data_IF_121663199038
#
_entry.id   IF_121663199038
#
_cell.length_a   1.000
_cell.length_b   1.000
_cell.length_c   1.000
_cell.angle_alpha   90.00
_cell.angle_beta   90.00
_cell.angle_gamma   90.00
#
_symmetry.space_group_name_H-M   'P 1'
#
loop_
_entity.id
_entity.type
_entity.pdbx_description
1 polymer ?
#
# COMPACT_ATOMS: atom_id res chain seq x y z
N UNK A 1 9.49 5.49 -3.06
CA UNK A 1 8.51 5.83 -2.39
C UNK A 1 8.43 4.41 -1.72
N UNK A 2 8.58 4.60 -0.45
CA UNK A 2 7.97 3.20 0.70
C UNK A 2 6.51 2.91 0.72
N UNK A 3 6.44 2.12 -0.26
CA UNK A 3 5.24 1.24 -0.10
C UNK A 3 4.82 0.83 1.39
N UNK A 4 3.37 0.40 1.54
CA UNK A 4 2.53 -0.11 2.82
C UNK A 4 2.92 -1.44 2.60
N UNK A 5 3.51 -1.80 3.58
CA UNK A 5 3.94 -3.33 3.82
C UNK A 5 2.54 -4.46 4.15
N UNK A 6 3.09 -5.44 3.84
CA UNK A 6 1.30 -6.68 3.88
C UNK A 6 1.49 -6.75 5.52
N UNK A 7 2.83 -6.45 6.30
CA UNK A 7 3.35 -7.17 7.82
C UNK A 7 2.10 -5.66 8.71
N UNK A 8 1.81 -6.56 9.89
CA UNK A 8 0.60 -5.95 10.58
C UNK A 8 1.64 -6.11 11.79
N UNK A 9 1.99 -4.90 12.76
CA UNK A 9 2.29 -4.68 14.13
C UNK A 9 1.07 -5.18 15.36
N UNK A 10 1.46 -6.03 15.99
CA UNK A 10 -0.18 -6.42 17.19
C UNK A 10 0.86 -6.35 18.17
N UNK A 11 -0.15 -5.53 19.11
CA UNK A 11 0.04 -5.51 20.10
C UNK A 11 -0.58 -5.67 21.43
N UNK A 12 -0.97 -7.29 21.71
CA UNK A 12 -2.15 -7.37 22.94
C UNK A 12 -1.86 -8.51 23.59
N UNK A 13 -2.39 -8.62 24.65
CA UNK A 13 -2.37 -9.88 25.25
C UNK A 13 -3.46 -10.44 25.37
N UNK A 14 -4.18 -10.78 24.47
CA UNK A 14 -5.32 -11.40 24.36
C UNK A 14 -4.40 -12.52 23.60
N UNK A 15 -4.66 -13.94 23.65
CA UNK A 15 -3.77 -14.76 23.11
C UNK A 15 -4.93 -15.71 21.89
N UNK A 16 -5.99 -15.74 22.54
CA UNK A 16 -6.96 -16.79 22.03
C UNK A 16 -7.40 -15.47 20.46
N UNK A 17 -7.24 -14.31 21.08
CA UNK A 17 -7.94 -13.36 19.83
C UNK A 17 -7.00 -13.14 18.99
N UNK A 18 -5.60 -13.34 19.45
CA UNK A 18 -4.68 -12.92 18.61
C UNK A 18 -4.40 -14.14 17.35
N UNK A 19 -4.49 -14.85 17.96
CA UNK A 19 -4.49 -16.38 16.94
C UNK A 19 -5.97 -16.58 16.12
N UNK A 20 -6.84 -16.00 16.47
CA UNK A 20 -8.37 -15.75 15.58
C UNK A 20 -8.13 -14.55 14.25
N UNK A 21 -7.62 -13.43 14.86
CA UNK A 21 -7.00 -12.45 14.21
C UNK A 21 -5.72 -12.98 12.82
N UNK A 22 -4.83 -13.75 13.69
CA UNK A 22 -3.91 -13.94 12.63
C UNK A 22 -4.58 -15.30 11.37
N UNK A 23 -5.14 -15.70 12.14
CA UNK A 23 -6.20 -16.93 11.02
C UNK A 23 -6.93 -15.64 9.59
N UNK A 24 -7.13 -14.56 10.08
CA UNK A 24 -8.32 -13.65 9.80
C UNK A 24 -7.21 -13.18 8.27
N UNK A 25 -6.17 -12.54 8.36
CA UNK A 25 -5.20 -12.02 8.00
C UNK A 25 -4.37 -12.34 6.91
N UNK A 26 -4.00 -13.60 7.43
CA UNK A 26 -3.15 -14.43 6.64
C UNK A 26 -4.37 -14.80 5.34
N UNK A 27 -5.40 -15.25 5.56
CA UNK A 27 -6.50 -15.09 4.17
C UNK A 27 -6.13 -13.93 3.22
N UNK A 28 -5.72 -13.30 3.49
CA UNK A 28 -5.68 -11.91 3.14
C UNK A 28 -4.31 -11.60 2.82
N UNK A 29 -3.55 -12.86 2.80
CA UNK A 29 -1.81 -12.58 2.66
C UNK A 29 -0.83 -11.53 3.25
N UNK A 30 -1.38 -11.03 4.29
CA UNK A 30 -0.85 -10.79 5.62
C UNK A 30 -0.66 -11.33 6.84
N UNK A 31 0.77 -10.69 7.04
CA UNK A 31 1.19 -11.47 8.32
C UNK A 31 1.78 -11.01 9.43
N UNK A 32 1.71 -11.27 10.77
CA UNK A 32 2.21 -10.14 11.99
C UNK A 32 3.49 -10.25 12.03
N UNK A 33 3.98 -9.66 12.38
CA UNK A 33 5.73 -8.62 12.36
C UNK A 33 5.98 -9.23 13.92
N UNK A 34 6.74 -10.33 14.09
CA UNK A 34 6.74 -10.94 15.07
C UNK A 34 8.86 -11.20 15.41
N UNK A 35 9.16 -10.73 14.49
CA UNK A 35 10.68 -10.68 14.69
C UNK A 35 11.62 -9.30 15.38
N UNK A 36 9.90 -8.58 15.65
CA UNK A 36 10.58 -7.09 16.32
C UNK A 36 10.37 -6.82 17.32
N UNK A 37 10.72 -7.53 18.62
CA UNK A 37 10.12 -7.76 20.04
C UNK A 37 9.77 -6.23 20.81
N UNK A 38 10.36 -5.36 20.33
CA UNK A 38 9.63 -4.44 21.20
C UNK A 38 8.52 -3.43 20.37
N UNK A 39 7.93 -4.37 19.11
CA UNK A 39 7.44 -3.72 18.87
C UNK A 39 5.56 -4.58 18.58
N UNK A 40 5.81 -5.68 18.91
CA UNK A 40 4.85 -6.83 19.33
C UNK A 40 4.80 -7.53 20.70
N UNK A 41 5.77 -7.67 21.36
CA UNK A 41 5.90 -8.23 22.93
C UNK A 41 5.53 -7.36 24.24
N UNK A 42 4.21 -7.19 24.97
CA UNK A 42 4.13 -6.49 25.67
C UNK A 42 4.96 -6.54 26.95
N UNK A 43 6.41 -7.70 27.13
CA UNK A 43 6.76 -7.72 28.04
C UNK A 43 7.98 -7.56 28.13
N UNK A 44 8.61 -7.24 26.48
CA UNK A 44 10.07 -6.65 26.09
C UNK A 44 9.69 -4.90 26.31
N UNK A 45 8.42 -4.54 25.72
CA UNK A 45 8.04 -3.33 26.12
C UNK A 45 8.15 -3.13 27.22
N UNK A 46 7.49 -3.49 28.49
CA UNK A 46 7.85 -3.50 29.99
C UNK A 46 8.76 -3.53 30.28
N UNK A 47 9.93 -4.11 30.07
CA UNK A 47 11.35 -4.39 30.13
C UNK A 47 11.94 -3.43 29.52
N UNK A 48 11.58 -2.35 28.19
CA UNK A 48 12.58 -1.77 27.78
C UNK A 48 11.90 0.15 28.37
N UNK A 49 10.95 -0.13 29.04
CA UNK A 49 10.27 1.39 29.83
C UNK A 49 10.78 1.27 31.03
N UNK A 50 11.18 0.39 31.51
CA UNK A 50 11.43 0.19 32.64
C UNK A 50 12.90 0.25 33.12
N UNK A 51 13.47 -0.60 32.04
CA UNK A 51 14.94 0.24 31.55
C UNK A 51 15.52 1.88 31.40
N UNK A 52 14.58 2.21 31.01
CA UNK A 52 15.27 3.60 29.95
C UNK A 52 14.08 4.84 30.27
N UNK A 53 12.87 4.23 30.93
CA UNK A 53 12.18 5.33 31.78
C UNK A 53 11.08 5.87 30.79
N UNK A 54 11.25 5.84 29.09
CA UNK A 54 10.75 5.89 28.15
C UNK A 54 10.33 5.07 26.97
N UNK A 55 9.62 5.40 25.63
CA UNK A 55 9.72 4.84 24.95
C UNK A 55 10.50 4.92 23.30
N UNK A 56 11.59 5.73 23.28
CA UNK A 56 12.47 5.83 22.84
C UNK A 56 13.16 4.74 21.76
N UNK A 57 13.21 3.68 22.41
CA UNK A 57 13.75 2.09 22.03
C UNK A 57 12.48 1.89 21.06
N UNK A 58 11.44 1.80 21.46
CA UNK A 58 10.13 1.37 20.12
C UNK A 58 9.89 2.43 19.05
N UNK A 59 10.27 3.75 18.63
CA UNK A 59 10.74 4.62 18.01
C UNK A 59 11.69 4.27 17.01
N UNK A 60 12.71 3.88 17.69
CA UNK A 60 13.98 3.17 16.49
C UNK A 60 13.78 2.15 15.87
N UNK A 61 13.13 1.03 17.18
CA UNK A 61 12.60 -0.59 16.36
C UNK A 61 11.82 0.15 15.45
N UNK A 62 10.69 0.74 15.28
CA UNK A 62 9.69 1.28 14.39
C UNK A 62 10.41 2.05 13.09
N UNK A 63 11.14 3.00 13.25
CA UNK A 63 12.01 3.02 12.26
C UNK A 63 12.68 1.93 11.21
N UNK A 64 13.49 0.96 11.85
CA UNK A 64 13.96 -0.01 11.49
C UNK A 64 13.16 -0.32 10.79
N UNK A 65 12.21 -1.36 11.37
CA UNK A 65 10.75 -2.25 10.74
C UNK A 65 10.67 -1.55 9.15
N UNK A 66 9.94 -0.31 9.46
CA UNK A 66 9.97 0.49 7.96
C UNK A 66 10.88 0.44 6.84
N UNK A 67 12.05 0.60 7.70
CA UNK A 67 13.38 0.49 6.36
C UNK A 67 13.17 -0.95 5.70
N UNK A 68 13.30 -2.11 6.45
CA UNK A 68 13.44 -3.21 5.89
C UNK A 68 12.25 -3.90 5.54
N UNK A 69 10.99 -3.30 5.35
CA UNK A 69 10.15 -4.13 5.86
C UNK A 69 8.88 -2.75 4.70
N UNK A 70 8.86 -1.97 5.26
CA UNK A 70 7.97 -1.20 4.62
C UNK A 70 6.66 -0.47 5.59
N UNK A 71 6.02 0.46 5.40
CA UNK A 71 5.08 1.17 6.91
C UNK A 71 4.02 -0.25 7.13
N UNK A 72 3.75 -0.56 8.32
CA UNK A 72 2.91 -1.61 8.36
C UNK A 72 1.78 -0.94 8.06
N UNK A 73 0.65 -2.06 7.08
CA UNK A 73 -0.65 -2.31 6.51
C UNK A 73 -1.43 -1.86 7.93
N UNK A 74 -1.21 -2.49 8.96
CA UNK A 74 -2.02 -2.23 10.32
C UNK A 74 -1.55 -2.10 11.74
N UNK A 75 -1.66 -1.56 11.96
CA UNK A 75 -1.65 -1.87 13.73
C UNK A 75 -2.48 -2.58 14.62
N UNK A 76 -2.74 -2.93 15.12
CA UNK A 76 -3.95 -4.03 15.83
C UNK A 76 -3.05 -4.14 17.61
N UNK A 77 -3.56 -3.38 18.63
CA UNK A 77 -3.72 -3.19 19.52
C UNK A 77 -4.58 -2.97 20.98
N UNK A 78 -4.34 -3.54 22.14
CA UNK A 78 -5.06 -3.56 23.09
C UNK A 78 -5.48 -2.00 23.43
N UNK A 79 -6.23 -1.54 23.67
CA UNK A 79 -6.68 0.02 23.31
C UNK A 79 -6.12 0.48 25.27
N UNK A 80 -5.89 -0.22 26.06
CA UNK A 80 -4.91 0.11 27.29
C UNK A 80 -4.30 -1.16 27.57
N UNK A 81 -2.95 -0.47 27.75
CA UNK A 81 -1.66 -1.97 27.64
C UNK A 81 -0.88 -1.18 28.95
N UNK A 82 -1.04 -1.79 30.21
CA UNK A 82 -0.10 -1.57 31.53
C UNK A 82 1.07 -1.66 30.63
N UNK A 83 1.78 -0.37 31.19
CA UNK A 83 3.63 -0.35 30.89
C UNK A 83 4.05 -0.54 31.97
N UNK A 84 3.55 -0.80 32.99
CA UNK A 84 4.58 -0.87 34.14
C UNK A 84 4.75 0.13 34.72
N UNK A 85 4.76 1.54 34.28
CA UNK A 85 5.07 3.02 34.77
C UNK A 85 3.68 3.42 35.65
N UNK A 86 4.00 4.21 36.67
CA UNK A 86 2.64 4.70 37.24
C UNK A 86 2.09 5.59 37.09
N UNK A 87 0.92 5.56 37.65
CA UNK A 87 -0.66 6.69 37.12
C UNK A 87 -0.34 8.07 36.75
N UNK A 88 1.10 8.61 37.39
CA UNK A 88 1.71 9.97 36.85
C UNK A 88 1.84 9.94 35.70
N UNK A 89 2.25 8.74 35.17
CA UNK A 89 3.21 8.90 33.78
C UNK A 89 1.94 8.57 32.59
N UNK A 90 1.33 7.84 32.92
CA UNK A 90 0.12 7.10 32.27
C UNK A 90 -0.69 6.99 32.98
N UNK A 91 -1.92 7.84 33.35
CA UNK A 91 -3.07 7.97 34.05
C UNK A 91 -4.02 7.17 32.92
N UNK A 92 -3.98 6.80 32.18
CA UNK A 92 -4.91 6.76 31.14
C UNK A 92 -5.13 4.88 30.73
N UNK A 93 -3.72 4.52 30.98
CA UNK A 93 -3.35 3.10 29.99
C UNK A 93 -2.67 3.88 28.47
N UNK A 94 -2.66 4.92 28.24
CA UNK A 94 -3.14 5.00 26.70
C UNK A 94 -1.51 4.89 26.10
N UNK A 95 -0.27 5.43 27.11
CA UNK A 95 0.90 5.85 26.58
C UNK A 95 1.42 5.05 25.16
N UNK A 96 1.54 3.68 25.27
CA UNK A 96 1.73 3.00 23.83
C UNK A 96 1.15 3.39 22.46
N UNK A 97 -0.22 3.85 22.93
CA UNK A 97 -1.01 4.53 21.58
C UNK A 97 -0.56 5.87 21.57
N UNK A 98 -0.57 6.68 22.42
CA UNK A 98 0.01 7.58 21.97
C UNK A 98 1.51 7.88 21.11
N UNK A 99 2.40 6.92 21.68
CA UNK A 99 3.51 6.78 21.41
C UNK A 99 3.10 6.66 19.76
N UNK A 100 2.89 5.73 19.03
CA UNK A 100 2.80 5.26 18.02
C UNK A 100 1.96 6.30 17.00
N UNK A 101 0.89 6.98 17.52
CA UNK A 101 0.26 8.02 17.18
C UNK A 101 1.05 9.17 16.89
N UNK A 102 2.22 9.39 17.44
CA UNK A 102 3.35 10.78 17.51
C UNK A 102 4.01 10.29 16.70
N UNK A 103 4.62 8.82 16.79
CA UNK A 103 5.52 8.21 15.51
C UNK A 103 5.16 8.55 14.42
N UNK A 104 3.87 8.09 13.51
CA UNK A 104 3.07 8.78 12.75
C UNK A 104 3.34 9.96 12.54
N UNK A 105 2.62 11.33 13.07
CA UNK A 105 2.79 12.32 12.88
C UNK A 105 4.37 12.99 12.68
N UNK A 106 5.34 12.05 13.52
CA UNK A 106 6.82 13.08 13.01
C UNK A 106 6.85 12.12 11.69
N UNK A 107 6.92 11.18 11.32
CA UNK A 107 7.07 10.34 10.13
C UNK A 107 6.56 11.00 8.72
N UNK A 108 4.90 10.93 9.13
CA UNK A 108 4.25 11.88 8.06
C UNK A 108 4.83 13.45 7.43
N UNK A 109 5.72 13.78 8.35
CA UNK A 109 6.44 15.34 7.89
C UNK A 109 8.01 14.82 7.48
N UNK A 110 8.45 13.51 7.64
CA UNK A 110 9.63 13.34 7.06
C UNK A 110 9.94 12.98 4.82
N UNK A 111 10.76 13.45 4.46
CA UNK A 111 10.95 13.22 2.91
C UNK A 111 10.35 11.97 2.61
N UNK A 112 9.35 11.61 1.73
CA UNK A 112 9.56 10.60 1.72
C UNK A 112 8.66 9.03 2.39
N UNK A 113 7.83 9.92 3.46
CA UNK A 113 6.71 9.51 3.93
C UNK A 113 5.68 10.64 4.33
N UNK A 114 5.41 11.16 3.20
CA UNK A 114 4.39 12.36 3.67
C UNK A 114 3.19 11.88 3.60
N UNK A 115 3.17 10.17 2.70
CA UNK A 115 1.75 9.25 2.10
C UNK A 115 1.56 8.50 2.99
N UNK A 116 2.57 8.57 4.04
CA UNK A 116 2.34 7.48 5.29
C UNK A 116 0.64 7.39 5.77
N UNK A 117 0.09 6.60 5.74
CA UNK A 117 -1.19 6.13 6.51
C UNK A 117 -1.12 5.14 7.79
N UNK A 118 -1.47 5.98 8.73
CA UNK A 118 -1.50 4.90 9.80
C UNK A 118 -2.62 4.40 10.35
N UNK A 119 -3.22 2.62 10.38
CA UNK A 119 -4.66 2.16 10.42
C UNK A 119 -4.46 1.68 11.58
N UNK A 120 -5.25 2.00 12.59
CA UNK A 120 -5.17 1.48 14.39
C UNK A 120 -6.54 0.71 13.97
N UNK A 121 -6.56 -0.97 14.87
CA UNK A 121 -7.71 -1.22 15.43
C UNK A 121 -6.86 -1.69 16.78
N UNK A 122 -8.36 -0.82 17.92
CA UNK A 122 -8.12 -0.73 18.72
C UNK A 122 -8.94 -1.67 19.98
N UNK A 123 -8.54 -3.14 20.43
CA UNK A 123 -9.13 -3.70 21.04
C UNK A 123 -9.36 -3.72 22.61
N UNK A 124 -10.94 -3.30 22.73
CA UNK A 124 -10.86 -2.81 24.11
C UNK A 124 -11.77 -3.94 24.99
N UNK A 125 -11.82 -3.93 25.97
CA UNK A 125 -12.67 -4.36 26.94
C UNK A 125 -13.89 -3.94 26.88
N UNK A 126 -14.91 -4.65 27.61
CA UNK A 126 -16.54 -4.21 27.68
C UNK A 126 -16.34 -2.61 28.12
N UNK A 127 -15.45 -2.55 29.49
CA UNK A 127 -15.87 -0.90 30.25
C UNK A 127 -14.78 -0.40 29.57
N UNK A 128 -14.15 -0.44 28.69
CA UNK A 128 -13.37 0.49 27.81
C UNK A 128 -14.15 0.63 25.68
N UNK A 129 -14.76 0.09 25.95
CA UNK A 129 -15.12 -0.45 24.42
C UNK A 129 -15.92 1.39 23.91
N UNK A 130 -17.09 1.80 24.94
CA UNK A 130 -17.38 3.27 24.64
C UNK A 130 -16.41 4.19 24.26
N UNK A 131 -15.53 4.50 25.72
CA UNK A 131 -13.93 5.20 25.02
C UNK A 131 -13.12 5.04 23.73
N UNK A 132 -12.92 3.66 23.51
CA UNK A 132 -12.38 3.43 22.23
C UNK A 132 -13.14 3.72 21.17
N UNK A 133 -14.46 3.26 21.28
CA UNK A 133 -15.82 3.88 20.09
C UNK A 133 -15.46 5.26 19.72
N UNK A 134 -15.32 5.99 20.89
CA UNK A 134 -15.77 7.67 20.80
C UNK A 134 -14.15 8.33 20.01
N UNK A 135 -13.23 7.38 19.81
CA UNK A 135 -12.02 7.64 19.24
C UNK A 135 -12.28 7.38 17.65
N UNK A 136 -13.38 6.21 17.52
CA UNK A 136 -13.71 6.22 16.08
C UNK A 136 -14.10 7.12 15.35
N UNK A 137 -15.76 7.56 16.41
CA UNK A 137 -16.26 8.69 15.81
C UNK A 137 -16.19 10.49 15.88
N UNK A 138 -14.64 10.51 17.27
CA UNK A 138 -14.39 11.70 16.98
C UNK A 138 -13.03 11.47 17.16
N UNK A 139 -11.83 11.48 16.16
CA UNK A 139 -10.57 11.09 16.05
C UNK A 139 -9.98 12.27 16.65
N UNK A 140 -10.28 13.40 16.71
CA UNK A 140 -9.86 14.92 17.00
C UNK A 140 -9.83 14.67 18.68
N UNK A 141 -10.24 13.66 19.67
CA UNK A 141 -10.32 13.47 21.00
C UNK A 141 -8.86 13.30 21.06
N UNK A 142 -8.47 12.31 20.36
CA UNK A 142 -6.97 11.00 20.48
C UNK A 142 -6.11 12.95 20.57
N UNK A 143 -6.24 13.77 19.80
CA UNK A 143 -5.34 14.96 19.78
C UNK A 143 -5.33 15.56 21.33
N UNK A 144 -6.43 15.48 21.81
CA UNK A 144 -6.40 15.91 23.04
C UNK A 144 -5.28 15.50 24.26
N UNK A 145 -5.06 14.52 24.05
CA UNK A 145 -4.64 13.83 24.88
C UNK A 145 -2.81 13.70 23.97
N UNK A 146 -2.42 14.05 23.06
CA UNK A 146 -1.06 13.93 22.61
C UNK A 146 -0.39 15.45 23.04
N UNK A 147 0.69 14.97 23.61
CA UNK A 147 1.74 15.77 24.24
C UNK A 147 3.09 15.04 24.14
N UNK A 148 4.00 16.58 23.61
CA UNK A 148 5.63 16.18 24.27
C UNK A 148 6.04 16.95 24.89
N UNK A 149 7.44 17.24 25.40
CA UNK A 149 8.11 18.02 25.47
C UNK A 149 8.97 18.89 24.76
N UNK A 150 8.65 18.07 23.07
CA UNK A 150 8.76 18.42 21.61
C UNK A 150 8.50 19.45 21.40
N UNK A 151 8.46 20.90 21.02
CA UNK A 151 7.88 22.06 20.69
C UNK A 151 7.62 22.06 18.96
N UNK A 152 8.78 20.98 18.28
CA UNK A 152 7.97 20.82 16.78
C UNK A 152 7.25 20.17 16.53
N UNK A 153 7.94 19.03 17.52
CA UNK A 153 6.56 17.67 17.60
C UNK A 153 4.90 18.14 18.05
N UNK A 154 4.99 19.10 19.10
CA UNK A 154 3.32 19.78 19.49
C UNK A 154 3.18 20.37 18.79
N UNK A 155 4.05 21.64 17.91
CA UNK A 155 3.40 22.24 16.36
C UNK A 155 2.57 21.23 15.64
N UNK A 156 3.47 20.07 15.07
CA UNK A 156 2.72 19.51 14.24
C UNK A 156 1.41 18.96 14.76
N UNK A 157 1.20 18.06 15.68
CA UNK A 157 -0.04 17.34 16.83
C UNK A 157 -0.95 19.00 16.45
N UNK A 158 -0.21 20.14 17.01
CA UNK A 158 -1.66 21.13 16.67
C UNK A 158 -2.15 21.87 15.44
N UNK A 159 -1.55 21.65 14.49
CA UNK A 159 -1.66 21.77 12.75
C UNK A 159 -3.01 20.43 12.68
N UNK A 160 -2.60 19.10 13.22
CA UNK A 160 -3.62 18.29 13.28
C UNK A 160 -4.92 18.57 13.64
N UNK A 161 -5.22 19.09 14.80
CA UNK A 161 -5.86 19.64 16.05
C UNK A 161 -6.88 20.83 15.12
N UNK A 162 -6.44 21.51 14.60
CA UNK A 162 -7.09 22.72 13.36
C UNK A 162 -7.40 22.21 12.32
N UNK A 163 -6.86 20.94 12.05
CA UNK A 163 -7.45 20.63 10.49
C UNK A 163 -8.03 18.83 10.89
N UNK A 164 -9.36 18.75 10.77
CA UNK A 164 -10.06 17.16 10.90
C UNK A 164 -10.05 16.33 9.76
N UNK A 165 -9.51 17.10 8.51
CA UNK A 165 -9.58 16.54 7.29
C UNK A 165 -8.32 15.92 7.09
N UNK A 166 -7.39 16.65 7.64
CA UNK A 166 -5.71 16.48 7.42
C UNK A 166 -5.24 14.81 8.47
N UNK A 167 -6.28 14.84 9.81
CA UNK A 167 -6.12 14.07 11.12
C UNK A 167 -6.76 12.46 10.14
N UNK A 168 -7.76 13.00 9.12
CA UNK A 168 -8.17 12.24 8.55
C UNK A 168 -7.77 11.47 7.53
N UNK A 169 -7.24 11.87 6.88
CA UNK A 169 -6.27 11.41 5.72
C UNK A 169 -5.15 10.77 6.51
N UNK A 170 -4.64 11.38 7.66
CA UNK A 170 -3.47 10.48 8.02
C UNK A 170 -3.36 9.65 8.60
N UNK A 171 -4.59 9.05 9.23
CA UNK A 171 -5.36 8.04 11.02
C UNK A 171 -6.51 7.72 10.06
N UNK A 172 -6.60 6.34 10.03
CA UNK A 172 -7.76 5.27 10.24
C UNK A 172 -8.08 4.65 11.53
N UNK A 173 -9.16 4.70 12.10
CA UNK A 173 -9.02 4.07 13.59
C UNK A 173 -10.30 3.58 13.74
N UNK A 174 -10.46 2.10 14.32
CA UNK A 174 -11.82 1.48 14.72
C UNK A 174 -11.22 1.01 16.11
N UNK A 175 -12.33 0.67 16.81
CA UNK A 175 -12.48 -0.12 17.84
C UNK A 175 -13.55 -1.62 17.74
N UNK A 176 -12.32 -2.05 18.38
CA UNK A 176 -13.11 -3.81 18.70
C UNK A 176 -13.18 -4.28 19.99
N UNK A 177 -14.40 -4.80 20.42
CA UNK A 177 -14.63 -5.53 21.83
C UNK A 177 -13.47 -6.84 21.83
N UNK A 178 -13.06 -7.23 23.16
CA UNK A 178 -12.09 -8.51 23.11
C UNK A 178 -13.06 -9.54 23.35
N UNK A 179 -14.30 -9.39 23.70
CA UNK A 179 -15.09 -10.29 23.63
C UNK A 179 -16.09 -10.55 22.81
N UNK A 180 -15.79 -10.38 21.49
CA UNK A 180 -16.20 -10.15 20.39
C UNK A 180 -16.34 -11.69 20.42
N UNK A 181 -17.89 -12.01 18.79
CA UNK A 181 -17.77 -13.34 18.57
C UNK A 181 -16.61 -13.54 17.53
N UNK A 182 -16.34 -15.12 17.11
CA UNK A 182 -15.53 -14.80 16.07
C UNK A 182 -16.04 -14.54 14.60
N UNK A 183 -17.57 -14.14 14.20
CA UNK A 183 -18.48 -14.01 13.24
C UNK A 183 -18.17 -12.44 13.32
N UNK A 184 -18.28 -11.68 14.54
CA UNK A 184 -18.23 -10.03 14.39
C UNK A 184 -16.53 -9.50 14.54
N UNK A 185 -16.04 -10.46 14.89
CA UNK A 185 -14.30 -10.66 14.30
C UNK A 185 -13.47 -10.64 12.88
N UNK A 186 -14.50 -11.48 12.26
CA UNK A 186 -14.36 -11.22 10.69
C UNK A 186 -14.92 -10.35 10.24
N UNK A 187 -16.08 -10.01 10.45
CA UNK A 187 -16.89 -8.92 9.84
C UNK A 187 -16.27 -7.37 10.09
N UNK A 188 -15.71 -7.49 11.70
CA UNK A 188 -14.75 -5.76 11.97
C UNK A 188 -13.38 -6.25 10.84
N UNK A 189 -12.89 -7.08 10.44
CA UNK A 189 -11.30 -7.46 9.88
C UNK A 189 -11.16 -6.97 8.58
N UNK A 190 -12.69 -7.79 8.07
CA UNK A 190 -12.86 -7.74 6.66
C UNK A 190 -13.26 -6.23 6.00
N UNK A 191 -14.52 -5.89 6.77
CA UNK A 191 -14.56 -4.05 6.60
C UNK A 191 -13.34 -3.15 6.62
N UNK A 192 -12.47 -3.82 7.79
CA UNK A 192 -11.34 -2.64 7.68
C UNK A 192 -10.57 -2.60 6.63
N UNK A 193 -10.28 -3.89 6.32
CA UNK A 193 -8.97 -4.62 5.36
C UNK A 193 -9.43 -4.14 3.77
N UNK A 194 -10.70 -3.94 3.57
CA UNK A 194 -11.64 -3.69 2.45
C UNK A 194 -11.13 -1.73 2.35
N UNK A 195 -11.71 -1.25 3.79
CA UNK A 195 -11.68 0.16 3.88
C UNK A 195 -10.60 0.72 3.86
N UNK A 196 -8.99 0.39 4.39
CA UNK A 196 -7.51 0.68 3.74
C UNK A 196 -7.57 0.53 2.65
N UNK A 197 -7.70 -0.30 1.66
CA UNK A 197 -7.56 -0.57 0.51
C UNK A 197 -8.17 0.15 -0.70
N UNK A 198 -9.55 0.52 -0.15
CA UNK A 198 -10.27 1.89 -0.47
C UNK A 198 -9.78 3.14 -0.49
N UNK A 199 -9.06 3.36 0.55
CA UNK A 199 -8.62 4.64 1.23
C UNK A 199 -7.14 4.36 -0.15
N UNK A 200 -5.96 3.55 -0.16
CA UNK A 200 -4.93 3.50 -1.12
C UNK A 200 -5.41 3.67 -2.23
N UNK A 201 -6.59 3.54 -3.33
CA UNK A 201 -7.05 3.32 -4.21
C UNK A 201 -7.48 5.00 -4.24
N UNK A 202 -8.80 5.59 -3.82
CA UNK A 202 -9.07 6.74 -3.83
C UNK A 202 -7.96 7.84 -3.91
N UNK A 203 -7.00 7.58 -2.95
CA UNK A 203 -6.11 8.24 -3.53
C UNK A 203 -4.93 8.39 -4.39
N UNK A 204 -4.90 7.35 -4.95
CA UNK A 204 -4.20 6.73 -6.56
C UNK A 204 -5.07 7.66 -7.64
N UNK A 205 -6.24 7.60 -7.52
CA UNK A 205 -7.25 7.63 -8.28
C UNK A 205 -7.06 9.47 -8.35
N UNK A 206 -7.09 10.13 -7.52
CA UNK A 206 -6.38 11.72 -6.99
C UNK A 206 -5.15 12.14 -7.51
N UNK A 207 -4.25 11.23 -7.20
CA UNK A 207 -3.25 11.12 -7.67
C UNK A 207 -2.62 10.94 -8.77
N UNK A 208 -3.53 10.57 -9.56
CA UNK A 208 -3.37 9.94 -11.30
C UNK A 208 -4.49 10.84 -11.87
N UNK A 209 -5.58 11.62 -11.23
CA UNK A 209 -6.03 12.87 -11.95
C UNK A 209 -5.17 14.03 -11.95
N UNK A 210 -4.90 14.41 -10.56
CA UNK A 210 -3.68 15.38 -10.33
C UNK A 210 -2.56 15.75 -11.46
N UNK A 211 -2.20 14.54 -11.40
CA UNK A 211 -0.84 14.29 -12.43
C UNK A 211 -1.34 14.36 -14.00
N UNK A 212 -1.99 13.66 -14.62
CA UNK A 212 -2.71 13.64 -15.82
C UNK A 212 -3.16 15.49 -16.14
N UNK A 213 -3.55 16.09 -15.05
CA UNK A 213 -4.40 17.27 -15.97
C UNK A 213 -3.19 18.40 -15.57
N UNK A 214 -1.70 18.14 -15.01
CA UNK A 214 -0.89 19.35 -14.53
C UNK A 214 0.02 19.15 -15.15
N UNK A 215 0.86 18.52 -16.10
CA UNK A 215 1.64 17.79 -16.66
C UNK A 215 2.21 17.46 -18.25
N UNK A 216 3.29 17.96 -18.40
CA UNK A 216 3.50 17.16 -19.57
C UNK A 216 4.49 16.40 -19.25
N UNK A 217 3.69 14.96 -19.75
CA UNK A 217 4.71 13.75 -19.49
C UNK A 217 5.36 13.15 -20.62
N UNK A 218 6.46 12.38 -20.46
CA UNK A 218 6.68 11.75 -22.03
C UNK A 218 5.65 10.33 -21.95
N UNK A 219 5.77 9.90 -23.45
CA UNK A 219 4.82 8.35 -23.40
C UNK A 219 5.93 7.65 -22.98
N UNK A 220 5.04 6.37 -22.33
CA UNK A 220 5.45 5.26 -21.57
C UNK A 220 6.04 4.50 -22.61
N UNK A 221 7.41 4.22 -21.92
CA UNK A 221 8.52 3.14 -22.81
C UNK A 221 7.91 1.49 -22.41
N UNK A 222 8.16 1.30 -23.36
CA UNK A 222 7.93 -0.68 -23.91
C UNK A 222 9.19 -1.32 -23.39
N UNK A 223 9.45 -1.82 -22.94
CA UNK A 223 10.15 -2.80 -22.39
C UNK A 223 10.30 -4.23 -23.12
N UNK A 224 11.01 -5.12 -22.99
CA UNK A 224 11.05 -6.34 -23.47
C UNK A 224 12.22 -7.01 -22.39
N UNK A 225 12.34 -7.96 -21.75
CA UNK A 225 13.67 -8.92 -21.35
C UNK A 225 13.94 -9.62 -22.58
N UNK A 226 14.43 -10.15 -23.16
CA UNK A 226 15.30 -10.73 -24.49
C UNK A 226 16.19 -11.71 -23.06
N UNK A 227 16.93 -11.96 -22.68
CA UNK A 227 17.61 -12.83 -21.90
C UNK A 227 18.31 -11.76 -20.34
N UNK A 228 19.23 -12.26 -19.90
CA UNK A 228 19.98 -11.88 -18.39
C UNK A 228 20.81 -10.37 -19.09
N UNK A 229 21.17 -10.51 -19.93
CA UNK A 229 21.97 -9.15 -20.26
C UNK A 229 21.33 -8.51 -21.53
N UNK A 230 20.52 -8.73 -22.09
CA UNK A 230 19.81 -7.68 -23.12
C UNK A 230 18.37 -7.42 -23.04
N UNK A 231 17.68 -6.23 -23.00
CA UNK A 231 16.70 -5.35 -22.97
C UNK A 231 16.66 -4.82 -24.49
N UNK A 232 15.08 -4.66 -24.84
CA UNK A 232 14.40 -3.60 -25.96
C UNK A 232 13.70 -2.96 -25.11
N UNK A 233 13.59 -1.70 -25.48
CA UNK A 233 13.40 -0.41 -25.29
C UNK A 233 13.10 0.76 -26.12
N UNK A 234 12.44 0.81 -26.49
CA UNK A 234 11.42 1.92 -27.49
C UNK A 234 11.95 1.65 -28.31
N UNK A 235 12.53 0.25 -29.40
CA UNK A 235 12.69 -0.04 -30.85
C UNK A 235 14.17 -0.39 -30.66
N UNK A 236 15.03 -0.16 -29.11
CA UNK A 236 16.36 -0.43 -29.07
C UNK A 236 16.97 -1.20 -28.66
N UNK A 237 17.72 -2.18 -28.59
CA UNK A 237 18.36 -3.64 -28.11
C UNK A 237 19.71 -2.67 -27.20
N UNK A 238 19.47 -2.75 -25.70
CA UNK A 238 20.45 -2.24 -24.88
C UNK A 238 20.92 -3.57 -23.82
N UNK A 239 22.28 -3.65 -23.96
CA UNK A 239 23.06 -4.31 -23.03
C UNK A 239 23.01 -3.89 -21.44
N UNK A 240 22.77 -4.58 -20.45
CA UNK A 240 22.59 -4.26 -19.22
C UNK A 240 23.59 -4.89 -18.34
N UNK A 241 23.68 -4.52 -17.08
CA UNK A 241 24.49 -5.29 -15.98
C UNK A 241 23.64 -6.81 -15.50
N UNK A 242 24.33 -7.44 -15.62
CA UNK A 242 23.59 -8.46 -14.89
C UNK A 242 22.96 -8.35 -13.64
N UNK A 243 21.39 -8.10 -13.06
CA UNK A 243 21.09 -8.22 -12.18
C UNK A 243 20.48 -6.90 -12.42
N UNK A 244 20.51 -5.69 -13.49
CA UNK A 244 19.86 -4.40 -12.77
C UNK A 244 18.01 -4.93 -13.41
N UNK A 245 17.78 -5.53 -14.09
CA UNK A 245 16.36 -6.16 -14.86
C UNK A 245 16.19 -7.22 -14.05
N UNK A 246 16.33 -7.83 -13.26
CA UNK A 246 15.89 -8.95 -12.39
C UNK A 246 14.29 -9.18 -12.10
N UNK A 247 14.20 -7.37 -11.63
CA UNK A 247 12.14 -7.74 -11.39
C UNK A 247 11.68 -7.81 -12.80
N UNK A 248 11.98 -8.04 -13.94
CA UNK A 248 11.63 -7.92 -15.03
C UNK A 248 11.62 -9.56 -15.65
N UNK A 249 10.03 -10.84 -15.55
CA UNK A 249 10.33 -11.84 -16.45
C UNK A 249 10.77 -11.60 -17.59
N UNK A 250 11.55 -12.74 -18.28
CA UNK A 250 12.06 -12.64 -19.65
C UNK A 250 10.68 -13.14 -20.45
N UNK A 251 11.06 -12.63 -21.78
CA UNK A 251 9.78 -12.91 -23.01
C UNK A 251 8.30 -12.39 -22.68
N UNK A 252 8.40 -11.16 -21.73
CA UNK A 252 7.00 -10.45 -21.34
C UNK A 252 7.48 -9.05 -22.07
N UNK A 253 6.16 -8.29 -22.51
CA UNK A 253 6.31 -6.64 -22.49
C UNK A 253 6.23 -5.88 -20.82
N UNK A 254 6.74 -4.97 -20.63
CA UNK A 254 6.39 -4.38 -19.50
C UNK A 254 6.40 -2.78 -20.22
N UNK A 255 5.27 -1.88 -19.71
CA UNK A 255 5.08 -0.87 -20.00
C UNK A 255 5.37 0.57 -18.41
N UNK A 256 6.07 1.11 -18.88
CA UNK A 256 6.61 2.18 -17.73
C UNK A 256 6.79 3.68 -18.05
N UNK A 257 5.95 4.53 -17.29
CA UNK A 257 5.66 5.67 -17.43
C UNK A 257 4.27 6.14 -17.41
N UNK A 258 4.34 7.10 -18.54
CA UNK A 258 2.37 7.53 -18.27
C UNK A 258 2.00 6.67 -19.80
N UNK A 259 1.02 5.74 -20.12
CA UNK A 259 -0.34 5.58 -21.10
C UNK A 259 -1.72 6.04 -20.74
N UNK A 260 -1.96 7.43 -20.64
CA UNK A 260 -2.87 8.15 -20.60
C UNK A 260 -3.54 8.87 -21.82
N UNK A 261 -4.32 10.21 -22.00
CA UNK A 261 -4.90 10.31 -23.21
C UNK A 261 -4.01 11.31 -23.85
N UNK A 262 -2.82 11.95 -23.14
CA UNK A 262 -2.02 12.75 -24.01
C UNK A 262 -0.54 12.13 -24.76
N UNK A 263 -0.63 10.77 -23.96
CA UNK A 263 0.65 9.83 -24.68
C UNK A 263 0.05 8.60 -24.69
N UNK A 264 -1.63 8.64 -25.24
CA UNK A 264 -2.30 6.80 -25.93
C UNK A 264 -1.75 6.71 -26.57
N UNK A 265 -1.75 7.34 -28.10
CA UNK A 265 -1.34 7.22 -29.64
C UNK A 265 0.04 6.76 -29.64
N UNK A 266 1.23 7.88 -28.49
CA UNK A 266 2.89 7.46 -29.12
C UNK A 266 2.84 6.27 -28.36
N UNK A 267 2.47 5.52 -27.16
CA UNK A 267 2.46 4.46 -26.25
C UNK A 267 1.95 3.30 -26.59
N UNK A 268 0.84 3.37 -27.83
CA UNK A 268 0.21 2.63 -28.25
C UNK A 268 0.81 2.45 -29.55
N UNK A 269 1.38 3.36 -30.17
CA UNK A 269 2.10 2.93 -31.61
C UNK A 269 3.61 1.89 -31.30
N UNK A 270 4.43 2.00 -30.24
CA UNK A 270 5.34 1.16 -29.48
C UNK A 270 5.11 -0.39 -28.89
N UNK A 271 4.25 -0.36 -28.99
CA UNK A 271 3.25 -1.57 -28.55
C UNK A 271 3.19 -2.15 -29.84
N UNK A 272 2.27 -1.70 -30.27
CA UNK A 272 1.68 -2.17 -31.85
C UNK A 272 3.19 -2.47 -33.11
N UNK A 273 4.08 -1.97 -32.41
CA UNK A 273 5.35 -1.71 -33.48
C UNK A 273 5.77 -2.95 -32.97
N UNK A 274 6.50 -2.83 -31.74
CA UNK A 274 7.30 -4.01 -31.09
C UNK A 274 6.82 -5.15 -31.69
N UNK A 275 5.44 -5.53 -31.58
CA UNK A 275 4.78 -7.14 -31.48
C UNK A 275 4.67 -7.16 -32.68
N UNK A 276 4.32 -6.32 -33.93
CA UNK A 276 4.15 -6.53 -35.23
C UNK A 276 5.43 -6.43 -36.27
N UNK A 277 6.32 -5.45 -35.99
CA UNK A 277 7.35 -5.72 -36.91
C UNK A 277 8.52 -6.93 -35.87
N UNK A 278 8.51 -7.05 -34.84
CA UNK A 278 9.38 -7.64 -34.01
C UNK A 278 10.20 -6.91 -32.93
N UNK A 279 11.35 -7.56 -32.64
CA UNK A 279 12.59 -6.84 -31.32
C UNK A 279 13.71 -6.30 -32.40
N UNK A 280 13.42 -6.61 -33.67
CA UNK A 280 15.14 -6.32 -33.98
C UNK A 280 15.29 -7.20 -35.06
N UNK A 281 16.11 -8.39 -35.12
CA UNK A 281 16.68 -9.31 -35.44
C UNK A 281 16.82 -10.37 -34.77
N UNK A 282 16.39 -10.08 -33.24
CA UNK A 282 16.23 -10.89 -32.06
C UNK A 282 15.12 -12.06 -32.15
N UNK A 283 14.44 -11.66 -32.31
CA UNK A 283 13.24 -11.62 -32.29
C UNK A 283 11.74 -11.34 -33.21
N UNK A 284 11.12 -12.14 -33.67
CA UNK A 284 9.83 -11.89 -34.21
C UNK A 284 8.43 -12.56 -33.94
N UNK A 285 7.24 -12.02 -33.68
CA UNK A 285 5.92 -12.94 -32.92
C UNK A 285 5.25 -13.04 -34.13
N UNK A 286 5.04 -15.01 -33.93
CA UNK A 286 4.42 -15.82 -34.71
C UNK A 286 3.13 -15.13 -33.92
N UNK A 287 1.85 -15.29 -34.93
CA UNK A 287 0.08 -15.32 -34.90
C UNK A 287 -0.80 -16.18 -33.68
N UNK A 288 0.45 -17.11 -33.26
CA UNK A 288 0.15 -18.28 -31.93
C UNK A 288 1.06 -18.22 -30.89
N UNK A 289 1.74 -17.22 -31.04
CA UNK A 289 2.72 -17.14 -30.18
C UNK A 289 2.44 -16.46 -28.73
N UNK A 290 2.80 -16.34 -27.38
CA UNK A 290 2.25 -15.57 -26.10
C UNK A 290 2.45 -14.48 -26.21
N UNK A 291 1.53 -13.62 -26.15
CA UNK A 291 2.02 -12.13 -25.93
C UNK A 291 1.76 -11.65 -24.48
N UNK A 292 2.65 -11.28 -23.48
CA UNK A 292 1.84 -10.39 -22.14
C UNK A 292 2.82 -9.35 -22.46
N UNK A 293 1.72 -8.33 -21.70
CA UNK A 293 1.90 -7.01 -21.73
C UNK A 293 1.62 -6.38 -20.36
N UNK A 294 2.72 -5.93 -19.12
CA UNK A 294 2.55 -5.83 -17.73
C UNK A 294 2.09 -4.47 -17.68
N UNK A 295 0.78 -4.23 -17.53
CA UNK A 295 0.78 -3.11 -16.97
C UNK A 295 0.54 -2.66 -15.33
N UNK A 296 1.90 -2.72 -14.72
CA UNK A 296 1.96 -2.85 -13.73
C UNK A 296 2.05 -1.43 -12.74
N UNK A 297 2.33 -0.98 -11.37
CA UNK A 297 2.13 0.06 -10.92
C UNK A 297 2.88 0.87 -11.72
N UNK A 298 4.34 0.61 -12.56
CA UNK A 298 5.24 1.85 -12.94
C UNK A 298 4.47 2.18 -14.36
N UNK A 299 3.38 1.84 -14.21
CA UNK A 299 2.64 2.13 -15.39
C UNK A 299 1.30 3.00 -14.70
N UNK A 300 1.39 4.34 -15.57
CA UNK A 300 0.17 5.26 -15.34
C UNK A 300 -0.71 5.52 -16.57
N UNK A 301 -2.05 4.78 -15.42
CA UNK A 301 -3.05 5.10 -16.79
C UNK A 301 -4.23 5.62 -16.58
N UNK A 302 -5.33 5.97 -17.51
CA UNK A 302 -6.56 6.70 -17.50
C UNK A 302 -7.41 5.76 -17.90
N UNK A 303 -8.80 6.23 -17.76
CA UNK A 303 -9.89 5.54 -18.24
C UNK A 303 -9.64 5.56 -19.88
N UNK A 304 -9.20 6.51 -20.58
CA UNK A 304 -8.80 6.86 -21.80
C UNK A 304 -8.68 5.43 -22.35
N UNK A 305 -7.58 4.31 -21.82
CA UNK A 305 -6.59 3.20 -22.02
C UNK A 305 -7.76 2.55 -22.49
N UNK A 306 -9.00 2.20 -21.74
CA UNK A 306 -9.62 0.80 -22.29
C UNK A 306 -9.79 1.12 -23.58
N UNK A 307 -10.53 1.81 -23.80
CA UNK A 307 -11.26 2.12 -25.58
C UNK A 307 -9.66 1.82 -26.45
N UNK A 308 -8.63 2.32 -26.27
CA UNK A 308 -7.44 2.32 -26.98
C UNK A 308 -6.90 0.77 -26.68
N UNK A 309 -6.65 0.46 -25.47
CA UNK A 309 -6.70 -1.26 -25.52
C UNK A 309 -7.20 -2.38 -26.14
N UNK A 310 -8.87 -2.46 -26.20
CA UNK A 310 -9.79 -2.50 -27.06
C UNK A 310 -9.38 -2.68 -28.63
N UNK A 311 -9.23 -1.44 -28.83
CA UNK A 311 -8.40 -1.20 -30.10
C UNK A 311 -7.29 -1.86 -30.54
N UNK A 312 -6.21 -2.25 -29.29
CA UNK A 312 -5.20 -2.75 -29.68
C UNK A 312 -5.41 -4.21 -30.03
N UNK A 313 -6.24 -4.61 -29.34
CA UNK A 313 -6.42 -6.14 -29.03
C UNK A 313 -7.36 -6.76 -30.27
N UNK A 314 -8.76 -5.95 -30.98
CA UNK A 314 -9.49 -6.32 -31.91
C UNK A 314 -8.56 -5.98 -33.08
N UNK A 315 -8.18 -5.01 -33.64
CA UNK A 315 -7.93 -4.53 -34.59
C UNK A 315 -6.18 -4.31 -35.40
N UNK A 316 -5.59 -4.15 -34.20
CA UNK A 316 -4.09 -3.57 -34.20
C UNK A 316 -3.23 -5.18 -33.93
N UNK A 317 -3.69 -5.83 -33.42
CA UNK A 317 -3.11 -6.84 -32.92
C UNK A 317 -4.13 -8.00 -33.15
N UNK A 318 -5.21 -8.20 -33.60
CA UNK A 318 -6.14 -8.81 -34.13
C UNK A 318 -5.78 -10.32 -34.63
N UNK A 319 -4.64 -10.28 -35.51
CA UNK A 319 -4.06 -11.26 -36.27
C UNK A 319 -3.55 -12.27 -34.77
N UNK A 320 -3.40 -12.36 -33.43
CA UNK A 320 -2.25 -12.97 -32.97
C UNK A 320 -3.76 -13.25 -31.82
N UNK A 321 -3.97 -14.29 -31.24
CA UNK A 321 -4.54 -15.50 -30.37
C UNK A 321 -4.25 -15.25 -29.63
N UNK A 322 -3.37 -15.23 -29.05
CA UNK A 322 -2.49 -15.10 -27.31
C UNK A 322 -2.06 -14.08 -26.94
N UNK A 323 -3.20 -13.11 -26.81
CA UNK A 323 -2.69 -11.76 -26.00
C UNK A 323 -3.13 -12.02 -24.36
N UNK A 324 -2.16 -11.56 -23.17
CA UNK A 324 -2.17 -11.77 -22.27
C UNK A 324 -2.14 -10.30 -21.52
N UNK A 325 -2.72 -9.18 -21.16
CA UNK A 325 -2.82 -7.95 -20.37
C UNK A 325 -2.61 -8.66 -18.37
N UNK A 326 -1.46 -8.65 -18.22
CA UNK A 326 -1.33 -8.28 -17.10
C UNK A 326 -1.68 -7.30 -15.84
N UNK A 327 -2.38 -7.04 -15.15
CA UNK A 327 -2.29 -5.58 -14.74
C UNK A 327 -2.55 -5.70 -13.08
N UNK A 328 -2.30 -4.80 -12.48
CA UNK A 328 -2.23 -4.91 -11.18
C UNK A 328 -3.81 -4.16 -10.51
N UNK A 329 -4.57 -4.23 -9.53
CA UNK A 329 -5.48 -3.92 -9.07
C UNK A 329 -5.96 -2.74 -8.84
N UNK A 330 -4.84 -1.85 -8.90
CA UNK A 330 -4.93 -0.68 -8.36
C UNK A 330 -5.06 0.09 -9.87
N UNK A 331 -4.42 -0.42 -10.98
CA UNK A 331 -4.81 -0.08 -12.62
C UNK A 331 -5.74 -0.34 -13.56
N UNK A 332 -6.60 -1.60 -13.25
CA UNK A 332 -8.03 -2.71 -13.42
C UNK A 332 -8.97 -1.57 -12.37
N UNK A 333 -8.87 -1.40 -11.53
CA UNK A 333 -9.77 -0.22 -10.99
C UNK A 333 -9.71 0.86 -11.29
N UNK A 334 -9.00 1.87 -12.40
CA UNK A 334 -8.62 2.86 -13.09
C UNK A 334 -9.72 1.99 -14.12
N UNK A 335 -9.23 1.39 -15.06
CA UNK A 335 -9.72 0.81 -16.04
C UNK A 335 -11.02 0.67 -16.54
N UNK A 336 -11.92 -0.17 -15.50
CA UNK A 336 -12.95 -0.24 -14.59
C UNK A 336 -14.20 0.56 -14.80
N UNK A 337 -13.06 1.96 -15.02
CA UNK A 337 -14.23 2.73 -14.89
C UNK A 337 -14.96 3.39 -16.92
N UNK A 338 -14.33 2.55 -17.41
CA UNK A 338 -14.50 2.98 -19.09
C UNK A 338 -15.81 1.96 -19.38
N UNK A 339 -16.32 3.08 -20.27
CA UNK A 339 -17.42 2.26 -21.06
C UNK A 339 -16.60 1.13 -22.00
N UNK A 340 -17.30 0.13 -22.39
CA UNK A 340 -16.08 -0.75 -22.62
C UNK A 340 -15.58 -1.74 -22.11
N UNK A 341 -15.01 -1.65 -20.46
CA UNK A 341 -14.41 -2.44 -19.89
C UNK A 341 -14.32 -4.07 -20.14
N UNK A 342 -16.15 -4.43 -19.84
CA UNK A 342 -16.57 -5.76 -20.27
C UNK A 342 -15.69 -6.79 -21.35
N UNK A 343 -15.31 -5.84 -22.36
CA UNK A 343 -14.36 -6.36 -23.41
C UNK A 343 -13.03 -6.92 -23.42
N UNK A 344 -12.57 -6.50 -22.34
CA UNK A 344 -10.94 -6.39 -22.17
C UNK A 344 -10.91 -7.69 -20.93
N UNK A 345 -12.10 -8.28 -20.26
CA UNK A 345 -11.90 -8.91 -19.24
C UNK A 345 -11.18 -10.35 -19.87
N UNK A 346 -11.71 -10.94 -20.84
CA UNK A 346 -10.80 -12.51 -21.69
C UNK A 346 -9.70 -12.38 -21.36
N UNK A 347 -9.09 -10.58 -21.86
CA UNK A 347 -7.64 -10.98 -22.01
C UNK A 347 -6.94 -10.14 -21.11
N UNK A 348 -7.89 -10.03 -19.91
CA UNK A 348 -6.94 -9.34 -18.80
C UNK A 348 -6.42 -10.23 -17.18
N UNK A 349 -5.48 -10.27 -16.87
CA UNK A 349 -5.14 -11.40 -15.88
C UNK A 349 -4.96 -10.51 -14.36
N UNK A 350 -5.70 -10.37 -13.60
CA UNK A 350 -5.28 -9.61 -12.31
C UNK A 350 -3.92 -10.19 -11.90
N UNK A 351 -2.84 -9.22 -11.47
CA UNK A 351 -1.14 -9.83 -11.03
C UNK A 351 -1.55 -9.17 -9.50
N UNK A 352 -1.10 -9.64 -8.38
CA UNK A 352 -0.72 -9.54 -6.98
C UNK A 352 0.81 -9.12 -7.43
N UNK A 353 1.26 -8.18 -6.79
CA UNK A 353 2.50 -7.58 -6.73
C UNK A 353 3.14 -8.91 -5.97
N UNK A 354 4.07 -9.63 -6.57
CA UNK A 354 5.66 -10.23 -5.70
C UNK A 354 6.60 -9.01 -5.86
N UNK A 355 6.63 -8.90 -4.23
CA UNK A 355 7.71 -8.37 -3.66
C UNK A 355 8.96 -7.74 -4.21
#
# INVERSE_FOLDING_TARGET
>A
MLESSNKIIQISKYQDLSETLKGIITKHGMDIADDYSNLHSIDMIKKGIGQTGNTSFMRSELVRFIRETGFPFLFIMDYKIDTGVGKQLDPDGMKLLRTLLISCIILARGAGFEKLRGNFLLLAEKNDLARARQIESDPLRILKILSTSDKIVNSFINELKSNSYHFNQLFYIRAMSTESSVNDIHVVMDTMIKAIYARKHLKRLKETKASINTGDYEAAKVLYRLDDKKVYIDGEIKTVKSGSMNQLESNQFYVMGHWVNKTLIETADKVIIAVRKGLGTEKVFAGDDAIIINLTDKCIVDSTLTPSLIQILTKDLGSFSNITINITESNNAVLSQAKGYNLLKKSLHLIREHQ
#
